data_IF_154333479818
#
_entry.id   IF_154333479818
#
_cell.length_a   1.000
_cell.length_b   1.000
_cell.length_c   1.000
_cell.angle_alpha   90.00
_cell.angle_beta   90.00
_cell.angle_gamma   90.00
#
_symmetry.space_group_name_H-M   'P 1'
#
loop_
_entity.id
_entity.type
_entity.pdbx_description
1 polymer ?
#
# COMPACT_ATOMS: atom_id res chain seq x y z
N UNK A 1 6.72 -6.14 0.31
CA UNK A 1 7.96 -5.44 0.20
C UNK A 1 8.58 -6.33 -0.97
N UNK A 2 9.21 -7.07 -0.25
CA UNK A 2 10.08 -7.80 -1.41
C UNK A 2 10.32 -8.25 -3.04
N UNK A 3 9.09 -8.65 -3.07
CA UNK A 3 8.27 -9.03 -4.62
C UNK A 3 8.00 -7.82 -5.52
N UNK A 4 7.58 -6.85 -5.36
CA UNK A 4 7.65 -5.73 -6.55
C UNK A 4 9.07 -4.98 -6.69
N UNK A 5 9.88 -5.05 -5.34
CA UNK A 5 10.89 -4.62 -5.52
C UNK A 5 11.85 -5.66 -6.28
N UNK A 6 11.69 -7.20 -6.61
CA UNK A 6 12.49 -8.41 -7.30
C UNK A 6 12.51 -7.78 -8.56
N UNK A 7 11.41 -7.58 -9.51
CA UNK A 7 11.58 -6.68 -10.61
C UNK A 7 11.90 -5.70 -11.12
N UNK A 8 12.01 -4.45 -10.03
CA UNK A 8 13.00 -3.57 -10.02
C UNK A 8 14.24 -3.83 -10.32
N UNK A 9 14.65 -4.08 -9.13
CA UNK A 9 16.19 -4.51 -8.91
C UNK A 9 16.50 -5.48 -9.71
N UNK A 10 15.71 -6.11 -10.57
CA UNK A 10 16.24 -7.37 -11.60
C UNK A 10 17.23 -6.75 -12.85
N UNK A 11 16.04 -5.45 -12.61
CA UNK A 11 16.61 -4.11 -14.12
C UNK A 11 18.03 -3.71 -13.73
N UNK A 12 18.31 -3.72 -12.32
CA UNK A 12 19.18 -2.82 -11.87
C UNK A 12 18.90 -1.10 -11.87
N UNK A 13 17.54 -0.77 -12.22
CA UNK A 13 17.17 0.55 -11.83
C UNK A 13 17.04 0.86 -10.39
N UNK A 14 17.39 1.53 -10.25
CA UNK A 14 17.80 2.35 -8.97
C UNK A 14 15.97 3.25 -8.39
N UNK A 15 15.53 2.23 -7.11
CA UNK A 15 14.12 2.46 -6.78
C UNK A 15 13.76 3.13 -5.47
N UNK A 16 13.05 4.55 -5.92
CA UNK A 16 12.54 5.03 -5.15
C UNK A 16 11.27 5.34 -3.96
N UNK A 17 10.62 4.98 -2.97
CA UNK A 17 9.74 4.58 -2.70
C UNK A 17 9.28 5.90 -1.44
N UNK A 18 8.21 5.88 -1.23
CA UNK A 18 7.84 6.82 -0.03
C UNK A 18 6.87 5.80 0.90
N UNK A 19 6.61 6.59 2.26
CA UNK A 19 5.98 5.50 2.86
C UNK A 19 4.56 6.61 3.16
N UNK A 20 3.29 6.37 3.46
CA UNK A 20 2.33 6.92 3.49
C UNK A 20 1.46 5.92 4.77
N UNK A 21 0.89 6.73 5.67
CA UNK A 21 0.16 6.44 6.76
C UNK A 21 -1.32 6.37 6.64
N UNK A 22 -2.00 5.36 6.68
CA UNK A 22 -3.76 5.67 6.37
C UNK A 22 -3.83 6.37 7.28
N UNK A 23 -4.92 7.19 7.19
CA UNK A 23 -6.11 8.20 8.60
C UNK A 23 -6.80 7.75 9.32
N UNK A 24 -6.67 8.02 10.55
CA UNK A 24 -7.67 7.31 11.54
C UNK A 24 -8.48 7.13 11.60
N UNK A 25 -9.60 8.11 10.60
CA UNK A 25 -11.18 8.30 10.15
C UNK A 25 -11.19 7.62 8.56
N UNK A 26 -12.56 7.34 8.38
CA UNK A 26 -13.01 6.89 7.86
C UNK A 26 -12.87 7.90 6.01
N UNK A 27 -12.76 9.33 5.88
CA UNK A 27 -12.67 9.80 4.86
C UNK A 27 -11.06 9.67 4.91
N UNK A 28 -10.78 9.07 3.22
CA UNK A 28 -9.75 9.09 1.98
C UNK A 28 -8.75 10.29 1.79
N UNK A 29 -9.15 11.53 2.05
CA UNK A 29 -8.88 12.50 1.03
C UNK A 29 -7.23 12.67 1.60
N UNK A 30 -7.57 13.04 2.70
CA UNK A 30 -5.95 12.99 3.11
C UNK A 30 -4.72 12.24 2.93
N UNK A 31 -4.82 10.97 2.49
CA UNK A 31 -4.01 10.23 2.10
C UNK A 31 -3.94 10.27 0.65
N UNK A 32 -5.20 10.71 -0.09
CA UNK A 32 -5.27 11.00 -1.50
C UNK A 32 -4.41 12.10 -1.78
N UNK A 33 -4.68 13.25 -1.07
CA UNK A 33 -3.98 14.40 -1.40
C UNK A 33 -2.46 14.11 -1.41
N UNK A 34 -1.72 13.44 -0.34
CA UNK A 34 -0.29 12.82 0.04
C UNK A 34 0.40 11.98 -1.24
N UNK A 35 -0.54 11.38 -1.17
CA UNK A 35 -0.33 10.46 -2.42
C UNK A 35 -0.23 10.94 -4.05
N UNK A 36 -1.26 12.35 -4.12
CA UNK A 36 -0.76 12.93 -5.22
C UNK A 36 0.74 14.03 -5.64
N UNK A 37 1.53 14.26 -4.24
CA UNK A 37 2.36 14.63 -4.06
C UNK A 37 3.51 13.97 -4.36
N UNK A 38 3.85 12.71 -4.43
CA UNK A 38 4.52 11.47 -4.70
C UNK A 38 4.65 11.45 -6.25
N UNK A 39 3.20 11.67 -6.84
CA UNK A 39 3.30 11.28 -8.20
C UNK A 39 4.53 12.08 -9.00
N UNK A 40 5.08 10.93 -9.96
CA UNK A 40 6.13 11.35 -10.62
C UNK A 40 7.80 11.79 -10.46
N UNK A 41 7.88 11.20 -8.54
CA UNK A 41 8.76 11.38 -8.19
C UNK A 41 9.28 10.02 -7.33
N UNK A 42 7.92 9.12 -7.07
CA UNK A 42 8.56 7.46 -6.67
C UNK A 42 8.09 6.78 -7.62
N UNK A 43 8.80 5.39 -7.38
CA UNK A 43 8.31 4.36 -8.00
C UNK A 43 6.68 4.15 -7.55
N UNK A 44 6.89 4.27 -6.22
CA UNK A 44 5.68 3.28 -5.45
C UNK A 44 5.99 3.99 -3.67
N UNK A 45 4.62 3.68 -3.44
CA UNK A 45 4.17 4.08 -2.17
C UNK A 45 3.73 3.37 -0.95
N UNK A 46 4.16 2.94 -0.58
CA UNK A 46 4.47 1.80 0.79
C UNK A 46 3.05 2.16 2.05
N UNK A 47 2.31 1.59 2.01
CA UNK A 47 0.79 1.82 3.09
C UNK A 47 1.25 1.22 4.33
N UNK A 48 1.37 1.57 5.51
CA UNK A 48 1.57 0.88 6.46
C UNK A 48 0.51 1.12 7.05
N UNK A 49 -0.01 -0.57 7.43
CA UNK A 49 -0.80 -1.23 8.64
C UNK A 49 -0.77 -0.70 9.99
N UNK A 50 -1.79 0.15 10.66
CA UNK A 50 -1.80 0.10 11.81
C UNK A 50 -0.56 0.08 12.43
N UNK A 51 0.55 1.40 12.06
CA UNK A 51 1.58 1.94 12.38
C UNK A 51 1.45 2.17 13.86
N UNK A 52 1.91 2.03 14.84
CA UNK A 52 2.49 2.22 15.64
C UNK A 52 0.93 1.46 16.88
N UNK A 53 0.80 0.70 16.76
CA UNK A 53 -0.64 0.12 17.18
C UNK A 53 -1.71 0.78 16.96
N UNK A 54 -1.56 1.72 16.23
CA UNK A 54 -3.01 2.21 16.06
C UNK A 54 -3.92 2.25 15.43
N UNK A 55 -5.36 1.77 15.65
CA UNK A 55 -6.06 1.57 14.29
C UNK A 55 -6.59 2.72 13.52
N UNK A 56 -6.41 2.10 12.13
CA UNK A 56 -6.45 2.84 10.85
C UNK A 56 -7.36 2.55 9.66
N UNK A 57 -7.60 3.52 8.78
CA UNK A 57 -8.23 2.76 7.69
C UNK A 57 -7.68 1.52 6.90
N UNK A 58 -8.09 0.78 6.77
CA UNK A 58 -7.96 -0.50 6.07
C UNK A 58 -6.70 -0.21 4.46
N UNK A 59 -5.10 -0.68 5.45
CA UNK A 59 -4.51 -0.37 3.57
C UNK A 59 -4.80 -1.05 2.64
N UNK A 60 -5.70 -2.01 2.28
CA UNK A 60 -5.96 -2.03 1.29
C UNK A 60 -6.76 -1.30 0.71
N UNK A 61 -7.87 -0.78 1.32
CA UNK A 61 -8.71 0.17 1.06
C UNK A 61 -8.12 1.66 0.94
N UNK A 62 -6.75 1.48 1.59
CA UNK A 62 -6.00 2.82 0.86
C UNK A 62 -5.18 2.64 -0.39
N UNK A 63 -5.03 1.26 -0.46
CA UNK A 63 -4.47 0.73 -2.25
C UNK A 63 -4.78 1.32 -3.00
N UNK A 64 -6.42 1.02 -2.94
CA UNK A 64 -7.34 1.35 -3.95
C UNK A 64 -7.46 2.44 -4.28
N UNK A 65 -7.73 3.35 -3.67
CA UNK A 65 -7.97 4.61 -3.71
C UNK A 65 -6.82 5.45 -4.16
N UNK A 66 -5.13 4.66 -3.95
CA UNK A 66 -4.17 5.19 -4.64
C UNK A 66 -4.12 5.01 -6.05
N UNK A 67 -4.16 3.54 -5.88
CA UNK A 67 -3.96 2.92 -7.57
C UNK A 67 -5.05 3.94 -8.53
N UNK A 68 -6.11 4.30 -7.82
CA UNK A 68 -7.20 5.10 -8.78
C UNK A 68 -6.67 6.07 -9.49
N UNK A 69 -6.03 6.54 -8.69
CA UNK A 69 -4.80 8.22 -9.20
C UNK A 69 -3.68 8.03 -9.93
N UNK A 70 -3.25 6.29 -10.17
CA UNK A 70 -2.32 6.03 -10.82
C UNK A 70 -0.92 6.13 -10.35
N UNK A 71 -0.43 6.08 -9.10
CA UNK A 71 0.38 5.71 -8.08
C UNK A 71 0.55 4.14 -8.05
N UNK A 72 1.50 3.77 -7.77
CA UNK A 72 1.25 2.38 -7.40
C UNK A 72 1.68 2.33 -5.86
N UNK A 73 0.72 1.27 -5.47
CA UNK A 73 0.97 0.92 -3.86
C UNK A 73 1.39 -0.19 -3.78
N UNK A 74 2.38 0.14 -2.75
CA UNK A 74 2.87 -1.25 -2.01
C UNK A 74 2.20 -1.45 -0.62
N UNK A 75 1.61 -2.38 -0.28
CA UNK A 75 0.69 -2.81 0.97
C UNK A 75 1.41 -3.61 1.82
N UNK A 76 1.61 -3.30 3.36
CA UNK A 76 2.39 -3.52 4.62
C UNK A 76 1.09 -4.10 4.97
N UNK A 77 1.37 -5.61 5.76
CA UNK A 77 -0.09 -6.26 6.49
C UNK A 77 0.59 -6.40 7.47
N UNK A 78 0.21 -6.10 8.89
CA UNK A 78 1.24 -6.53 10.01
C UNK A 78 -0.16 -8.07 10.59
N UNK A 79 0.89 -8.65 10.96
CA UNK A 79 0.56 -10.13 11.36
C UNK A 79 -0.53 -10.25 12.73
N UNK A 80 0.07 -9.36 13.33
CA UNK A 80 -0.18 -9.15 14.84
C UNK A 80 -1.60 -9.02 15.28
N UNK A 81 -2.37 -8.07 14.76
CA UNK A 81 -3.82 -7.61 14.31
C UNK A 81 -4.82 -8.68 13.52
N UNK A 82 -4.17 -9.45 13.10
CA UNK A 82 -4.99 -11.03 12.52
C UNK A 82 -4.96 -12.01 12.30
N UNK A 83 -5.64 -12.97 12.01
CA UNK A 83 -5.79 -14.40 12.42
C UNK A 83 -5.52 -15.05 10.75
N UNK A 84 -4.97 -16.24 10.45
CA UNK A 84 -4.37 -16.89 9.60
C UNK A 84 -5.67 -16.32 8.38
N UNK A 85 -6.65 -16.44 8.52
CA UNK A 85 -7.96 -16.41 7.83
C UNK A 85 -7.92 -14.67 7.27
N UNK A 86 -8.01 -13.71 7.97
CA UNK A 86 -8.11 -12.42 8.00
C UNK A 86 -7.01 -12.03 6.76
N UNK A 87 -6.06 -12.67 7.12
CA UNK A 87 -4.79 -12.32 6.05
C UNK A 87 -4.86 -13.15 4.77
N UNK A 88 -5.52 -13.90 4.64
CA UNK A 88 -5.55 -14.84 3.76
C UNK A 88 -6.84 -13.91 2.60
N UNK A 89 -7.84 -13.33 3.49
CA UNK A 89 -9.22 -12.60 3.22
C UNK A 89 -8.95 -11.58 2.31
N UNK A 90 -7.82 -10.51 3.11
CA UNK A 90 -6.73 -9.27 2.65
C UNK A 90 -6.18 -9.71 1.46
N UNK A 91 -5.00 -10.70 1.39
CA UNK A 91 -4.09 -11.08 0.21
C UNK A 91 -5.28 -11.20 -0.83
N UNK A 92 -6.48 -11.76 -0.87
CA UNK A 92 -7.37 -12.38 -1.86
C UNK A 92 -8.28 -10.89 -2.29
N UNK A 93 -8.84 -10.21 -1.63
CA UNK A 93 -8.91 -8.97 -1.73
C UNK A 93 -8.26 -7.97 -2.30
N UNK A 94 -6.67 -7.51 -2.28
CA UNK A 94 -6.15 -7.22 -2.65
C UNK A 94 -5.45 -7.50 -4.34
N UNK A 95 -5.40 -8.18 -4.26
CA UNK A 95 -5.78 -9.55 -5.68
C UNK A 95 -6.66 -8.89 -6.35
N UNK A 96 -8.04 -8.82 -6.02
CA UNK A 96 -9.11 -8.84 -6.56
C UNK A 96 -8.95 -7.31 -7.21
N UNK A 97 -8.59 -6.63 -6.00
CA UNK A 97 -8.65 -4.74 -6.60
C UNK A 97 -7.30 -4.52 -7.91
N UNK A 98 -6.51 -5.68 -8.31
CA UNK A 98 -5.48 -5.54 -8.83
C UNK A 98 -4.35 -5.28 -8.18
N UNK A 99 -4.51 -5.07 -6.97
CA UNK A 99 -3.04 -4.60 -6.34
C UNK A 99 -1.85 -6.13 -6.18
N UNK A 100 -1.83 -6.73 -6.98
CA UNK A 100 -0.52 -7.81 -7.16
C UNK A 100 0.67 -7.36 -7.94
N UNK A 101 1.58 -8.77 -7.72
CA UNK A 101 2.63 -8.65 -8.57
C UNK A 101 2.32 -9.17 -9.74
N UNK A 102 2.15 -9.14 -10.89
CA UNK A 102 2.22 -9.96 -12.26
C UNK A 102 3.60 -10.64 -12.36
#
# INVERSE_FOLDING_TARGET
MTIYLDKQVNQKEFTITAELVPPRHWNPRSIIEKAVLFRGYVDAVDISDNLLAVARMSPAVCAFFIKQIGVEPIVQINLRDRNRLGIQSDLLGLAALGISSD
#
